data_IF_982609977526
#
_entry.id   IF_982609977526
#
_cell.length_a   1.000
_cell.length_b   1.000
_cell.length_c   1.000
_cell.angle_alpha   90.00
_cell.angle_beta   90.00
_cell.angle_gamma   90.00
#
_symmetry.space_group_name_H-M   'P 1'
#
loop_
_entity.id
_entity.type
_entity.pdbx_description
1 polymer ?
#
# COMPACT_ATOMS: atom_id res chain seq x y z
N UNK A 1 -21.26 -57.72 9.17
CA UNK A 1 -21.14 -57.26 9.71
C UNK A 1 -19.35 -56.39 9.24
N UNK A 2 -19.90 -55.27 8.66
CA UNK A 2 -19.01 -55.28 8.03
C UNK A 2 -18.13 -53.77 8.37
N UNK A 3 -17.22 -53.53 9.20
CA UNK A 3 -16.41 -52.58 9.56
C UNK A 3 -15.88 -51.80 8.24
N UNK A 4 -16.77 -50.64 8.22
CA UNK A 4 -16.03 -49.52 6.96
C UNK A 4 -14.54 -48.53 8.17
N UNK A 5 -13.39 -48.97 7.80
CA UNK A 5 -12.56 -48.16 8.54
C UNK A 5 -12.68 -46.90 7.02
N UNK A 6 -12.86 -45.59 7.88
CA UNK A 6 -12.63 -44.66 7.47
C UNK A 6 -11.14 -43.90 7.71
N UNK A 7 -10.23 -43.75 6.59
CA UNK A 7 -9.75 -43.22 6.84
C UNK A 7 -9.28 -41.98 7.63
N UNK A 8 -8.61 -41.53 8.34
CA UNK A 8 -8.64 -40.06 8.50
C UNK A 8 -7.63 -39.16 7.78
N UNK A 9 -7.63 -38.91 7.25
CA UNK A 9 -6.58 -38.03 6.25
C UNK A 9 -6.38 -36.83 7.22
N UNK A 10 -5.43 -36.51 7.59
CA UNK A 10 -4.66 -35.85 8.64
C UNK A 10 -4.49 -34.60 7.99
N UNK A 11 -4.56 -33.18 7.51
CA UNK A 11 -4.18 -32.44 6.68
C UNK A 11 -2.90 -31.98 7.63
N UNK A 12 -2.08 -31.87 7.48
CA UNK A 12 -0.80 -31.03 8.27
C UNK A 12 -0.86 -29.65 7.57
N UNK A 13 -1.83 -28.63 8.35
CA UNK A 13 -1.29 -27.33 7.71
C UNK A 13 -0.29 -26.93 7.78
N UNK A 14 0.60 -27.06 6.42
CA UNK A 14 2.02 -26.57 7.04
C UNK A 14 2.41 -24.66 6.74
N UNK A 15 2.36 -24.19 8.17
CA UNK A 15 2.12 -23.33 8.12
C UNK A 15 3.55 -22.37 7.46
N UNK A 16 3.57 -21.52 6.55
CA UNK A 16 4.07 -20.85 5.61
C UNK A 16 4.97 -19.76 6.52
N UNK A 17 6.21 -19.70 6.93
CA UNK A 17 6.40 -19.44 7.76
C UNK A 17 7.30 -17.83 6.93
N UNK A 18 6.63 -16.54 6.69
CA UNK A 18 6.97 -15.94 5.59
C UNK A 18 8.13 -14.80 6.66
N UNK A 19 9.37 -13.98 6.18
CA UNK A 19 9.80 -12.74 6.99
C UNK A 19 8.95 -12.05 7.06
N UNK A 20 8.94 -11.21 7.56
CA UNK A 20 7.61 -10.03 7.88
C UNK A 20 8.55 -8.77 8.17
N UNK A 21 7.74 -7.28 7.58
CA UNK A 21 8.50 -5.74 8.22
C UNK A 21 6.99 -5.55 8.66
N UNK A 22 6.75 -4.57 9.92
CA UNK A 22 5.73 -4.04 10.39
C UNK A 22 6.49 -2.76 11.55
N UNK A 23 5.40 -1.80 10.85
CA UNK A 23 4.20 -1.99 10.16
C UNK A 23 4.82 -1.67 8.99
N UNK A 24 3.94 -1.73 7.97
CA UNK A 24 4.12 -1.57 6.56
C UNK A 24 4.11 -0.12 6.13
N UNK A 25 3.24 0.59 6.94
CA UNK A 25 2.88 1.86 6.20
C UNK A 25 2.56 2.90 7.82
N UNK A 26 3.79 3.57 7.94
CA UNK A 26 3.42 4.68 8.93
C UNK A 26 3.29 5.94 8.43
N UNK A 27 2.05 6.74 9.03
CA UNK A 27 1.84 8.42 8.67
C UNK A 27 2.58 9.50 10.17
N UNK A 28 3.30 10.25 9.69
CA UNK A 28 4.06 11.19 10.56
C UNK A 28 3.15 12.98 9.95
N UNK A 29 3.03 13.71 11.24
CA UNK A 29 3.07 15.29 10.78
C UNK A 29 4.24 16.07 10.77
N UNK A 30 5.18 15.86 9.39
CA UNK A 30 6.26 16.86 9.57
C UNK A 30 7.30 15.68 9.72
N UNK A 31 7.70 15.65 11.58
CA UNK A 31 8.88 14.67 11.45
C UNK A 31 8.25 12.93 11.81
N UNK A 32 9.42 12.31 11.27
CA UNK A 32 8.95 11.44 11.80
C UNK A 32 9.82 10.53 13.19
N UNK A 33 9.50 10.22 13.93
CA UNK A 33 10.53 9.07 14.93
C UNK A 33 9.80 7.70 15.51
N UNK A 34 10.26 6.98 15.05
CA UNK A 34 9.95 5.85 14.87
C UNK A 34 10.63 4.21 15.10
N UNK A 35 10.23 3.27 14.42
CA UNK A 35 10.43 1.86 15.26
C UNK A 35 10.16 0.98 13.33
N UNK A 36 10.97 0.03 13.06
CA UNK A 36 10.43 -1.08 12.26
C UNK A 36 10.90 -2.51 12.87
N UNK A 37 10.24 -3.43 12.76
CA UNK A 37 10.52 -4.85 13.03
C UNK A 37 10.95 -5.24 11.77
N UNK A 38 11.91 -5.65 12.14
CA UNK A 38 12.01 -6.92 10.69
C UNK A 38 12.60 -8.62 11.54
N UNK A 39 11.52 -9.23 11.12
CA UNK A 39 11.71 -10.74 11.53
C UNK A 39 11.67 -11.83 10.83
N UNK A 40 12.79 -12.55 11.41
CA UNK A 40 13.15 -13.94 10.52
C UNK A 40 12.20 -15.12 10.99
N UNK A 41 10.84 -15.24 10.36
CA UNK A 41 10.47 -16.37 10.70
C UNK A 41 10.95 -17.99 10.15
N UNK A 42 12.10 -17.79 9.50
CA UNK A 42 12.61 -19.18 9.22
C UNK A 42 13.33 -19.56 10.05
N UNK A 43 14.03 -21.11 9.75
CA UNK A 43 14.96 -21.95 10.65
C UNK A 43 16.25 -21.48 10.35
N UNK A 44 16.38 -20.74 9.73
CA UNK A 44 17.95 -20.82 9.11
C UNK A 44 18.00 -18.85 9.19
N UNK A 45 19.60 -18.78 9.90
CA UNK A 45 19.81 -17.56 10.15
C UNK A 45 20.05 -16.79 8.36
N UNK A 46 19.73 -15.22 8.45
CA UNK A 46 19.15 -14.42 7.29
C UNK A 46 20.34 -12.93 7.66
N UNK A 47 20.36 -12.38 7.03
CA UNK A 47 20.62 -11.17 6.82
C UNK A 47 19.96 -10.21 5.51
N UNK A 48 19.60 -9.04 6.81
CA UNK A 48 18.44 -7.78 6.70
C UNK A 48 19.50 -6.87 5.91
N UNK A 49 19.27 -6.42 4.83
CA UNK A 49 19.80 -4.82 4.42
C UNK A 49 18.47 -3.52 4.04
N UNK A 50 18.92 -2.54 5.02
CA UNK A 50 17.94 -1.82 4.85
C UNK A 50 18.15 -1.05 3.34
N UNK A 51 17.81 -0.70 2.48
CA UNK A 51 17.44 0.34 1.56
C UNK A 51 16.31 1.52 1.46
N UNK A 52 16.60 2.36 1.56
CA UNK A 52 15.81 3.84 1.91
C UNK A 52 15.68 4.35 0.05
N UNK A 53 14.34 4.16 -0.39
CA UNK A 53 13.95 5.03 -1.46
C UNK A 53 13.03 5.90 -1.62
N UNK A 54 12.94 6.61 -2.34
CA UNK A 54 12.07 7.64 -2.57
C UNK A 54 11.09 7.21 -3.94
N UNK A 55 9.85 7.23 -4.24
CA UNK A 55 9.45 6.97 -4.88
C UNK A 55 8.01 7.91 -5.57
N UNK A 56 7.80 7.73 -6.83
CA UNK A 56 6.50 8.01 -7.31
C UNK A 56 5.25 7.30 -7.63
N UNK A 57 3.87 7.18 -8.03
CA UNK A 57 2.71 6.43 -8.28
C UNK A 57 2.58 6.73 -9.36
N UNK A 58 2.60 5.52 -10.96
CA UNK A 58 1.73 5.39 -11.72
C UNK A 58 0.06 5.82 -11.83
N UNK A 59 -0.44 6.13 -12.65
CA UNK A 59 -1.75 6.13 -12.75
C UNK A 59 -2.57 5.19 -12.24
N UNK A 60 -1.94 3.87 -13.04
CA UNK A 60 -2.61 2.89 -12.47
C UNK A 60 -1.97 2.34 -11.49
N UNK A 61 -1.23 2.91 -10.28
CA UNK A 61 -1.27 2.54 -9.23
C UNK A 61 0.43 1.84 -9.16
N UNK A 62 0.79 1.85 -9.78
CA UNK A 62 2.51 1.18 -9.78
C UNK A 62 3.34 2.18 -8.82
N UNK A 63 4.34 1.72 -7.58
CA UNK A 63 5.64 2.53 -7.82
C UNK A 63 6.93 2.48 -8.71
N UNK A 64 7.09 3.49 -8.93
CA UNK A 64 8.47 3.89 -9.21
C UNK A 64 9.22 4.06 -8.42
N UNK A 65 10.10 3.00 -8.16
CA UNK A 65 11.68 3.97 -7.16
C UNK A 65 12.46 4.02 -7.64
N UNK A 66 13.42 5.34 -7.43
CA UNK A 66 14.85 5.70 -7.19
C UNK A 66 15.47 5.78 -5.91
N UNK A 67 16.67 6.83 -5.78
CA UNK A 67 17.50 6.38 -4.86
C UNK A 67 16.56 7.92 -3.84
N UNK A 68 16.65 8.20 -2.45
CA UNK A 68 16.14 8.83 -1.55
C UNK A 68 16.34 10.08 -1.71
N UNK A 69 15.61 11.59 -2.28
CA UNK A 69 15.48 12.44 -2.39
C UNK A 69 16.21 13.36 -1.58
N UNK A 70 17.32 14.11 -2.13
CA UNK A 70 18.06 14.85 -1.33
C UNK A 70 17.65 16.42 -0.35
N UNK A 71 16.24 16.18 -0.20
CA UNK A 71 15.29 16.90 0.65
C UNK A 71 15.37 16.22 1.76
N UNK A 72 15.09 15.15 1.96
CA UNK A 72 14.56 13.73 2.78
C UNK A 72 15.86 13.22 3.45
N UNK A 73 15.90 13.63 4.88
CA UNK A 73 17.05 13.33 5.59
C UNK A 73 16.22 12.25 6.59
N UNK A 74 17.25 11.21 6.87
CA UNK A 74 17.06 9.47 7.27
C UNK A 74 18.18 9.39 7.90
N UNK A 75 18.27 9.24 9.46
CA UNK A 75 19.06 8.72 9.97
C UNK A 75 18.25 7.38 10.43
N UNK A 76 19.17 6.21 10.63
CA UNK A 76 19.00 4.41 11.12
C UNK A 76 19.63 4.12 11.91
N UNK A 77 19.18 3.66 13.23
CA UNK A 77 20.00 3.02 14.00
C UNK A 77 21.01 1.65 13.51
N UNK A 78 20.59 1.46 11.97
CA UNK A 78 21.27 -0.20 11.49
C UNK A 78 20.96 -0.13 10.21
N UNK A 79 21.96 0.12 9.34
CA UNK A 79 21.55 -0.67 7.67
C UNK A 79 21.46 -1.90 7.49
N UNK A 80 22.33 -2.90 8.36
CA UNK A 80 22.15 -3.96 8.34
C UNK A 80 22.21 -4.81 9.33
N UNK A 81 21.44 -5.80 9.50
CA UNK A 81 21.23 -6.66 10.34
C UNK A 81 21.30 -7.98 10.05
N UNK A 82 21.87 -8.86 10.78
CA UNK A 82 21.84 -10.49 10.91
C UNK A 82 21.15 -10.98 12.08
N UNK A 83 20.00 -11.57 11.37
CA UNK A 83 19.04 -12.38 12.05
C UNK A 83 19.36 -13.64 12.75
N UNK A 84 19.06 -14.50 13.93
CA UNK A 84 19.19 -15.74 14.24
C UNK A 84 17.48 -16.61 13.62
N UNK A 85 17.57 -17.68 13.46
CA UNK A 85 16.01 -18.22 13.51
C UNK A 85 15.14 -18.03 14.34
N UNK A 86 13.88 -17.83 13.93
CA UNK A 86 12.84 -16.90 14.61
C UNK A 86 12.71 -15.19 15.46
N UNK A 87 13.58 -14.79 14.97
CA UNK A 87 14.34 -13.77 15.60
C UNK A 87 13.81 -12.20 15.38
N UNK A 88 13.31 -11.92 16.08
CA UNK A 88 13.02 -10.04 15.75
C UNK A 88 14.15 -9.04 16.19
N UNK A 89 14.24 -8.26 15.21
CA UNK A 89 15.29 -7.10 15.86
C UNK A 89 14.14 -5.93 15.11
N UNK A 90 14.16 -4.91 16.20
CA UNK A 90 13.99 -3.24 16.01
C UNK A 90 15.22 -2.30 15.61
N UNK A 91 14.66 -1.61 14.29
CA UNK A 91 15.65 -0.51 13.74
C UNK A 91 14.63 0.80 14.03
N UNK A 92 15.75 1.49 14.95
CA UNK A 92 14.78 2.54 14.86
C UNK A 92 15.35 3.73 14.29
N UNK A 93 14.50 4.84 14.08
CA UNK A 93 14.84 5.92 12.41
C UNK A 93 14.38 7.25 13.15
N UNK A 94 14.67 8.57 12.54
CA UNK A 94 13.94 9.59 12.98
C UNK A 94 14.44 9.95 11.00
N UNK A 95 13.23 10.67 10.89
CA UNK A 95 13.05 11.40 9.04
C UNK A 95 12.54 12.56 9.52
N UNK A 96 13.25 13.71 8.21
CA UNK A 96 12.35 15.13 8.13
C UNK A 96 12.86 15.38 6.56
N UNK A 97 12.24 15.77 6.43
CA UNK A 97 12.51 16.84 5.32
C UNK A 97 12.55 18.59 5.27
N UNK A 98 12.94 18.70 4.10
CA UNK A 98 13.30 20.03 3.99
C UNK A 98 11.76 20.68 3.55
N UNK A 99 11.20 19.95 2.54
CA UNK A 99 10.33 20.02 2.02
C UNK A 99 9.01 19.14 2.47
N UNK A 100 7.88 19.91 2.58
CA UNK A 100 6.40 18.50 3.41
C UNK A 100 5.33 19.13 2.13
N UNK A 101 4.86 18.13 1.44
CA UNK A 101 4.88 16.49 1.97
C UNK A 101 6.31 15.68 1.64
N UNK A 102 6.45 14.60 1.93
CA UNK A 102 7.41 14.21 2.16
C UNK A 102 7.18 12.55 2.08
N UNK A 103 8.00 11.83 0.96
CA UNK A 103 7.74 10.43 1.23
C UNK A 103 8.44 9.33 0.80
N UNK A 104 8.72 8.16 1.70
CA UNK A 104 9.86 7.44 1.00
C UNK A 104 9.20 6.12 1.61
N UNK A 105 9.95 4.94 1.40
CA UNK A 105 9.75 3.65 1.87
C UNK A 105 11.50 2.77 2.02
N UNK A 106 11.72 2.50 3.56
CA UNK A 106 12.89 1.74 3.84
C UNK A 106 12.44 -0.08 3.09
N UNK A 107 13.22 -0.75 2.25
CA UNK A 107 13.33 -1.62 1.80
C UNK A 107 14.36 -2.26 2.64
N UNK A 108 13.38 -3.86 3.33
CA UNK A 108 14.35 -4.69 4.20
C UNK A 108 14.49 -6.01 3.12
N UNK A 109 15.70 -6.30 2.32
CA UNK A 109 16.40 -7.22 2.01
C UNK A 109 16.74 -8.15 2.66
N UNK A 110 16.14 -9.62 2.61
CA UNK A 110 16.32 -10.62 3.54
C UNK A 110 16.70 -11.69 2.72
N UNK A 111 18.83 -12.32 2.94
CA UNK A 111 18.91 -12.82 2.47
C UNK A 111 19.72 -14.17 2.90
N UNK A 112 20.06 -15.29 2.59
CA UNK A 112 20.57 -16.05 3.46
C UNK A 112 21.97 -16.24 2.97
N UNK A 113 23.17 -15.77 4.51
CA UNK A 113 24.07 -15.89 4.35
C UNK A 113 24.81 -17.02 3.71
N UNK A 114 24.39 -18.51 3.25
CA UNK A 114 25.33 -19.23 2.93
C UNK A 114 24.54 -19.18 1.08
N UNK A 115 25.00 -19.47 0.12
CA UNK A 115 25.24 -19.99 -1.09
C UNK A 115 25.06 -21.13 -0.52
N UNK A 116 24.29 -22.11 -0.37
CA UNK A 116 23.81 -23.48 -1.53
C UNK A 116 24.19 -23.19 -2.48
N UNK A 117 24.30 -24.97 -2.99
CA UNK A 117 23.80 -24.93 -4.57
C UNK A 117 22.12 -24.98 -4.92
N UNK A 118 21.98 -23.95 -4.65
CA UNK A 118 20.10 -23.97 -4.77
C UNK A 118 20.22 -22.93 -5.47
N UNK A 119 19.00 -22.84 -5.34
CA UNK A 119 18.03 -21.38 -5.51
C UNK A 119 18.24 -20.05 -4.79
N UNK A 120 18.71 -19.04 -4.98
CA UNK A 120 19.16 -17.97 -3.58
C UNK A 120 18.23 -17.29 -4.14
N UNK A 121 17.30 -17.65 -2.79
CA UNK A 121 15.63 -16.40 -2.70
C UNK A 121 15.95 -15.14 -1.81
N UNK A 122 15.48 -13.95 -2.95
CA UNK A 122 15.98 -12.44 -1.95
C UNK A 122 14.51 -12.35 -1.85
N UNK A 123 14.16 -11.57 -0.29
CA UNK A 123 12.39 -11.31 -0.37
C UNK A 123 12.94 -9.83 0.09
N UNK A 124 12.17 -8.85 -0.58
CA UNK A 124 12.26 -7.61 0.24
C UNK A 124 10.69 -7.02 0.19
N UNK A 125 10.84 -6.54 1.44
CA UNK A 125 9.90 -6.30 1.80
C UNK A 125 9.48 -4.18 2.14
N UNK A 126 8.48 -3.70 1.94
CA UNK A 126 8.90 -2.05 2.12
C UNK A 126 8.20 -1.95 3.90
N UNK A 127 8.65 -0.87 4.21
CA UNK A 127 8.58 0.21 5.11
C UNK A 127 8.45 1.32 4.74
N UNK A 128 6.58 2.04 4.54
CA UNK A 128 6.51 3.45 3.85
C UNK A 128 6.51 4.33 4.96
N UNK A 129 6.76 5.14 4.75
CA UNK A 129 6.43 6.81 5.63
C UNK A 129 6.05 7.77 4.62
N UNK A 130 5.08 8.15 5.58
CA UNK A 130 4.99 9.44 4.95
C UNK A 130 4.85 10.23 5.85
N UNK A 131 5.34 11.89 5.40
CA UNK A 131 5.14 13.01 5.98
C UNK A 131 4.47 13.92 5.50
N UNK A 132 3.39 14.22 6.53
CA UNK A 132 2.49 15.21 6.14
C UNK A 132 2.64 16.50 6.43
N UNK A 133 2.12 17.60 5.17
CA UNK A 133 2.27 19.06 5.66
C UNK A 133 1.30 19.04 6.94
N UNK A 134 1.53 20.70 7.16
CA UNK A 134 0.70 21.07 8.09
C UNK A 134 -0.85 21.07 7.89
N UNK A 135 -1.30 21.84 6.41
CA UNK A 135 -2.63 22.32 6.24
C UNK A 135 -2.70 20.48 5.44
N UNK A 136 -4.45 20.28 5.43
CA UNK A 136 -5.07 19.02 5.06
C UNK A 136 -5.18 19.45 3.74
N UNK A 137 -5.17 18.33 2.47
CA UNK A 137 -5.77 18.90 1.16
C UNK A 137 -6.86 19.24 1.52
N UNK A 138 -7.25 20.86 -0.10
CA UNK A 138 -8.79 21.13 0.34
C UNK A 138 -9.74 20.48 -0.51
N UNK A 139 -10.75 19.90 -0.42
CA UNK A 139 -12.06 19.66 -1.71
C UNK A 139 -11.64 20.22 -2.84
N UNK A 140 -11.17 21.70 -3.05
CA UNK A 140 -11.39 21.77 -4.41
C UNK A 140 -10.20 21.42 -5.07
N UNK A 141 -9.29 21.37 -4.81
CA UNK A 141 -7.76 20.50 -4.91
C UNK A 141 -7.86 19.01 -5.69
N UNK A 142 -9.11 18.63 -5.63
CA UNK A 142 -9.32 17.42 -5.82
C UNK A 142 -10.32 16.94 -6.98
N UNK A 143 -10.02 16.76 -7.94
CA UNK A 143 -11.10 16.36 -9.42
C UNK A 143 -11.13 14.95 -10.03
N UNK A 144 -12.52 14.75 -10.19
CA UNK A 144 -12.96 13.56 -10.66
C UNK A 144 -13.42 13.69 -12.28
N UNK A 145 -12.93 12.96 -12.99
CA UNK A 145 -12.73 13.23 -14.31
C UNK A 145 -13.32 12.12 -14.97
N UNK A 146 -13.48 11.63 -16.06
CA UNK A 146 -13.86 10.52 -16.80
C UNK A 146 -15.30 9.42 -16.11
N UNK A 147 -15.64 9.77 -15.87
CA UNK A 147 -17.14 8.55 -14.67
C UNK A 147 -17.57 8.06 -15.88
N UNK A 148 -17.54 7.04 -16.14
CA UNK A 148 -18.10 6.20 -17.23
C UNK A 148 -18.50 5.00 -16.43
N UNK A 149 -19.63 4.26 -16.98
CA UNK A 149 -19.91 2.84 -16.53
C UNK A 149 -20.09 2.28 -18.33
N UNK A 150 -19.64 1.58 -18.02
CA UNK A 150 -19.65 0.11 -19.15
C UNK A 150 -20.32 -1.14 -18.72
N UNK A 151 -21.67 -0.69 -19.39
CA UNK A 151 -22.79 -1.72 -19.27
C UNK A 151 -22.36 -3.13 -20.19
N UNK A 152 -21.55 -2.98 -21.12
CA UNK A 152 -21.62 -4.33 -21.53
C UNK A 152 -20.39 -5.54 -20.93
N UNK A 153 -19.42 -4.18 -19.94
CA UNK A 153 -18.37 -5.32 -18.92
C UNK A 153 -18.42 -5.24 -17.91
N UNK A 154 -19.99 -4.50 -17.48
CA UNK A 154 -20.11 -4.29 -16.19
C UNK A 154 -18.93 -3.57 -15.08
N UNK A 155 -18.21 -2.31 -16.20
CA UNK A 155 -17.37 -2.04 -15.54
C UNK A 155 -17.48 -0.39 -14.76
N UNK A 156 -16.73 0.51 -13.54
CA UNK A 156 -17.12 1.68 -13.39
C UNK A 156 -15.93 2.01 -13.35
N UNK A 157 -15.73 3.08 -14.26
CA UNK A 157 -13.76 3.47 -14.44
C UNK A 157 -14.54 5.53 -14.31
N UNK A 158 -13.24 5.53 -13.56
CA UNK A 158 -12.73 7.20 -13.38
C UNK A 158 -11.29 7.19 -13.34
N UNK A 159 -11.06 8.88 -13.36
CA UNK A 159 -9.68 9.36 -13.06
C UNK A 159 -9.92 10.05 -11.84
N UNK A 160 -9.41 10.48 -10.77
CA UNK A 160 -9.25 11.39 -9.46
C UNK A 160 -7.63 12.27 -9.85
N UNK A 161 -7.62 12.89 -9.72
CA UNK A 161 -6.29 14.15 -10.04
C UNK A 161 -6.13 14.44 -8.52
N UNK A 162 -5.57 14.95 -7.80
CA UNK A 162 -4.63 15.68 -7.03
C UNK A 162 -4.28 17.16 -7.29
N UNK A 163 -4.63 18.32 -8.10
CA UNK A 163 -4.15 19.02 -8.66
C UNK A 163 -3.19 20.34 -7.44
N UNK A 164 -3.28 19.74 -6.10
CA UNK A 164 -2.80 20.57 -4.76
C UNK A 164 -1.49 20.23 -4.67
N UNK A 165 -0.86 21.02 -3.70
CA UNK A 165 0.47 20.72 -3.18
C UNK A 165 0.51 19.98 -2.26
N UNK A 166 -0.69 19.26 -1.63
CA UNK A 166 -1.12 18.65 -0.01
C UNK A 166 -0.96 17.46 -0.70
N UNK A 167 -0.52 16.15 0.30
CA UNK A 167 -0.61 15.04 0.50
C UNK A 167 -1.72 14.44 1.18
N UNK A 168 -2.82 13.40 0.23
CA UNK A 168 -3.79 12.68 1.17
C UNK A 168 -3.85 11.49 0.79
N UNK A 169 -4.55 11.03 1.90
CA UNK A 169 -5.12 9.21 1.50
C UNK A 169 -6.67 9.76 1.17
N UNK A 170 -6.91 8.72 -0.33
CA UNK A 170 -8.16 8.11 -0.46
C UNK A 170 -8.17 6.88 0.88
N UNK A 171 -9.48 6.95 1.72
CA UNK A 171 -9.65 5.88 2.62
C UNK A 171 -10.31 4.78 2.55
N UNK A 172 -11.55 4.99 1.33
CA UNK A 172 -12.19 4.20 0.25
C UNK A 172 -12.92 4.83 -0.66
N UNK A 173 -12.84 3.71 -1.89
CA UNK A 173 -13.99 4.53 -2.55
C UNK A 173 -15.29 3.45 -2.81
N UNK A 174 -16.41 3.91 -3.12
CA UNK A 174 -17.52 3.07 -2.93
C UNK A 174 -18.16 3.85 -4.57
N UNK A 175 -18.54 3.02 -4.85
CA UNK A 175 -19.64 2.83 -5.55
C UNK A 175 -20.93 2.28 -5.09
N UNK A 176 -22.31 3.29 -5.30
CA UNK A 176 -23.60 3.32 -4.89
C UNK A 176 -24.75 2.64 -5.86
N UNK A 177 -25.41 1.78 -6.38
CA UNK A 177 -26.68 1.39 -6.83
C UNK A 177 -27.88 1.20 -5.98
N UNK A 178 -28.93 0.86 -6.72
CA UNK A 178 -30.88 0.71 -6.00
C UNK A 178 -30.21 -0.35 -4.90
N UNK A 179 -29.73 -1.35 -5.23
CA UNK A 179 -29.34 -2.40 -4.44
C UNK A 179 -28.39 -3.32 -4.38
N UNK A 180 -27.06 -2.79 -4.54
CA UNK A 180 -25.61 -3.08 -4.82
C UNK A 180 -24.68 -2.09 -4.32
N UNK A 181 -23.86 -2.25 -3.56
CA UNK A 181 -22.98 -1.54 -3.08
C UNK A 181 -21.51 -2.17 -4.05
N UNK A 182 -20.67 -1.26 -4.26
CA UNK A 182 -19.18 -2.06 -4.73
C UNK A 182 -18.01 -1.07 -4.04
N UNK A 183 -16.92 -2.03 -3.32
CA UNK A 183 -15.75 -0.97 -2.31
C UNK A 183 -14.24 -1.39 -2.82
N UNK A 184 -13.55 -0.47 -3.01
CA UNK A 184 -12.34 -0.40 -3.04
C UNK A 184 -11.62 0.42 -2.16
N UNK A 185 -10.27 -0.59 -1.67
CA UNK A 185 -9.18 -0.09 -0.84
C UNK A 185 -9.09 1.47 -0.95
N UNK A 186 -8.41 1.84 -0.41
CA UNK A 186 -7.72 3.29 -0.37
C UNK A 186 -6.03 3.61 -0.92
N UNK A 187 -5.80 4.17 -0.90
CA UNK A 187 -4.27 4.91 -1.94
C UNK A 187 -3.86 6.24 -1.13
N UNK A 188 -2.92 5.81 -1.75
CA UNK A 188 -2.21 7.73 -1.18
C UNK A 188 -2.93 8.55 -2.37
N UNK A 189 -2.68 10.17 -2.21
CA UNK A 189 -2.94 10.80 -3.56
C UNK A 189 -1.80 11.60 -3.29
N UNK A 190 -0.87 11.63 -4.15
CA UNK A 190 0.22 12.74 -4.01
C UNK A 190 -0.27 14.06 -4.53
N UNK A 191 0.60 15.05 -4.35
CA UNK A 191 0.71 16.31 -5.41
C UNK A 191 0.81 16.19 -6.46
N UNK A 192 0.04 16.87 -6.93
CA UNK A 192 -0.57 16.30 -8.63
C UNK A 192 -0.41 15.13 -9.24
N UNK A 193 -0.97 14.15 -8.64
CA UNK A 193 -0.53 12.80 -8.11
C UNK A 193 -2.26 12.71 -9.20
N UNK A 194 -1.83 11.29 -10.40
CA UNK A 194 -3.31 11.05 -11.02
C UNK A 194 -3.29 9.40 -10.60
N UNK A 195 -5.20 8.82 -10.58
CA UNK A 195 -5.19 7.87 -10.28
C UNK A 195 -6.36 7.41 -10.83
N UNK A 196 -6.06 6.13 -12.08
CA UNK A 196 -7.57 5.22 -12.53
C UNK A 196 -7.56 4.68 -11.76
N UNK A 197 -9.25 4.23 -11.76
CA UNK A 197 -10.21 3.61 -11.13
C UNK A 197 -10.91 2.87 -11.98
N UNK A 198 -10.69 1.81 -11.34
CA UNK A 198 -11.47 0.91 -12.01
C UNK A 198 -12.22 -0.54 -11.11
N UNK A 199 -13.57 -0.30 -11.13
CA UNK A 199 -14.53 -1.22 -9.81
C UNK A 199 -15.25 -2.19 -10.92
N UNK A 200 -15.31 -3.56 -10.72
CA UNK A 200 -16.52 -4.20 -11.52
C UNK A 200 -17.65 -4.24 -10.50
N UNK A 201 -19.09 -3.76 -11.42
CA UNK A 201 -19.84 -3.93 -10.45
C UNK A 201 -20.76 -5.28 -10.97
N UNK A 202 -21.68 -5.45 -9.86
CA UNK A 202 -22.27 -6.87 -9.99
C UNK A 202 -23.79 -6.96 -10.44
N UNK A 203 -24.50 -5.69 -10.67
CA UNK A 203 -25.90 -5.46 -10.92
C UNK A 203 -25.74 -5.34 -11.99
N UNK A 204 -27.44 -5.44 -12.62
CA UNK A 204 -27.30 -4.85 -14.66
C UNK A 204 -27.57 -4.00 -14.59
N UNK A 205 -28.23 -2.72 -13.44
CA UNK A 205 -28.36 -1.69 -13.06
C UNK A 205 -27.42 -0.96 -13.14
N UNK A 206 -26.83 0.36 -13.54
CA UNK A 206 -25.84 1.12 -13.23
C UNK A 206 -25.83 1.42 -12.04
N UNK A 207 -24.58 1.65 -11.40
CA UNK A 207 -24.21 2.75 -10.24
C UNK A 207 -24.96 3.84 -10.11
N UNK A 208 -25.38 4.48 -9.43
CA UNK A 208 -25.54 6.13 -9.10
C UNK A 208 -24.97 6.92 -8.84
N UNK A 209 -23.72 6.56 -7.70
CA UNK A 209 -23.02 7.82 -7.20
C UNK A 209 -21.38 6.63 -6.96
N UNK A 210 -20.85 7.24 -7.30
CA UNK A 210 -19.14 6.88 -6.31
C UNK A 210 -19.07 8.26 -5.21
N UNK A 211 -18.33 7.46 -4.48
CA UNK A 211 -18.14 8.27 -3.54
C UNK A 211 -16.62 7.74 -2.54
N UNK A 212 -16.03 9.01 -2.79
CA UNK A 212 -14.15 8.88 -2.43
C UNK A 212 -13.78 9.64 -1.14
N UNK A 213 -14.12 8.86 -0.06
CA UNK A 213 -13.52 9.03 1.23
C UNK A 213 -12.28 9.49 1.58
N UNK A 214 -12.33 10.73 2.33
CA UNK A 214 -10.75 11.42 2.76
C UNK A 214 -11.05 11.49 4.23
N UNK A 215 -10.04 11.60 5.21
CA UNK A 215 -9.70 12.00 6.17
C UNK A 215 -10.71 13.32 6.86
N UNK A 216 -10.94 14.26 5.83
CA UNK A 216 -11.51 15.83 6.21
C UNK A 216 -12.61 15.50 5.64
N UNK A 217 -13.21 14.86 4.06
CA UNK A 217 -14.46 15.01 3.54
C UNK A 217 -14.84 13.83 2.73
N UNK A 218 -16.05 14.14 2.09
CA UNK A 218 -16.31 13.18 1.23
C UNK A 218 -16.37 13.98 -0.07
N UNK A 219 -16.04 13.02 -1.26
CA UNK A 219 -16.20 13.69 -2.62
C UNK A 219 -17.21 12.60 -3.05
N UNK A 220 -18.23 12.78 -3.30
CA UNK A 220 -19.60 12.65 -4.20
C UNK A 220 -19.66 12.62 -5.72
N UNK A 221 -20.09 11.93 -6.76
CA UNK A 221 -20.07 12.07 -7.94
C UNK A 221 -21.04 11.49 -7.69
N UNK A 222 -22.78 11.94 -8.45
CA UNK A 222 -23.09 11.37 -9.21
C UNK A 222 -22.84 10.67 -10.74
N UNK A 223 -23.10 9.41 -11.11
CA UNK A 223 -23.53 8.58 -12.49
C UNK A 223 -24.58 9.58 -12.91
N UNK A 224 -24.46 10.55 -13.76
CA UNK A 224 -25.92 10.27 -14.66
C UNK A 224 -26.34 9.20 -15.55
N UNK A 225 -27.55 9.25 -16.26
CA UNK A 225 -28.17 8.08 -17.05
C UNK A 225 -27.96 8.83 -18.30
N UNK A 226 -27.13 7.88 -18.50
CA UNK A 226 -26.16 7.81 -20.04
C UNK A 226 -25.11 8.11 -20.91
N UNK A 227 -24.30 8.34 -19.77
CA UNK A 227 -22.26 7.68 -20.19
C UNK A 227 -22.23 7.03 -20.81
N UNK A 228 -22.65 6.64 -22.00
CA UNK A 228 -22.22 5.57 -23.03
C UNK A 228 -20.67 5.53 -23.73
#
# INVERSE_FOLDING_TARGET
>A
MFFRLIPAIFMLSVSVLAQTVQPVIVEYKGKAEGKLAVTNNSLSPMVVVLEPKSFSITPEGKGIFRDLDSDIHLELSSMSVKLQPQQTYYVFYKAWSDKLPAWFTIYATFSSPHHSDGLDVRMMLPHTVYLYQKEPLAESDVQVKDLTYDASTRRLSCTIENDGSSLTRVQSVRATGDHATGDQAGFPLLPGGVRHIEMDWKEDSPPTLIDFRFEHFDLKRPLGPGTN
#
